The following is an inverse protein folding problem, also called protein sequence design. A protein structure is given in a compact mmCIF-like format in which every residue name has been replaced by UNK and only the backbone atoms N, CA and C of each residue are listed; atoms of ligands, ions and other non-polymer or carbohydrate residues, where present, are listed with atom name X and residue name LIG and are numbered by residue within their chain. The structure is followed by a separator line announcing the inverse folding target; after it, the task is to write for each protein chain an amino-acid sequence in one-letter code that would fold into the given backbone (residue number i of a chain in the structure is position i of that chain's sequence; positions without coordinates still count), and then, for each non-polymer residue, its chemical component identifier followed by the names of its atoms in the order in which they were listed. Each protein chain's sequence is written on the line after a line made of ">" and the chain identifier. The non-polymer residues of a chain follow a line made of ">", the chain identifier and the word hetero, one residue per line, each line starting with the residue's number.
data_IF_243869026558
#
_entry.id   IF_243869026558
#
_cell.length_a   1.000
_cell.length_b   1.000
_cell.length_c   1.000
_cell.angle_alpha   90.00
_cell.angle_beta   90.00
_cell.angle_gamma   90.00
#
_symmetry.space_group_name_H-M   'P 1'
#
loop_
_entity.id
_entity.type
_entity.pdbx_description
1 polymer ?
#
# COMPACT_ATOMS: atom_id res chain seq x y z
N UNK A 1 18.10 18.31 27.21
CA UNK A 1 17.34 17.88 28.59
C UNK A 1 17.11 18.88 29.80
N UNK A 2 15.63 18.53 29.99
CA UNK A 2 15.00 19.11 31.00
C UNK A 2 13.43 18.35 31.33
N UNK A 3 12.90 18.68 32.58
CA UNK A 3 12.07 17.77 32.89
C UNK A 3 11.04 17.57 32.69
N UNK A 4 10.23 16.65 32.44
CA UNK A 4 8.47 16.54 32.08
C UNK A 4 7.97 16.70 33.48
N UNK A 5 7.18 17.80 34.05
CA UNK A 5 5.96 17.73 34.56
C UNK A 5 5.11 16.75 34.65
N UNK A 6 5.26 16.19 36.24
CA UNK A 6 4.08 14.91 36.06
C UNK A 6 2.47 14.98 35.44
N UNK A 7 2.46 16.04 34.90
CA UNK A 7 0.81 16.41 33.90
C UNK A 7 1.35 16.38 31.91
N UNK A 8 2.25 16.04 31.68
CA UNK A 8 2.62 15.42 30.36
C UNK A 8 2.30 16.84 29.36
N UNK A 9 2.26 18.17 29.80
CA UNK A 9 2.14 19.33 28.99
C UNK A 9 4.04 19.48 29.03
N UNK A 10 4.18 19.44 27.36
CA UNK A 10 5.39 19.99 27.40
C UNK A 10 5.16 21.79 27.11
N UNK A 11 6.10 22.55 27.51
CA UNK A 11 6.06 24.33 27.86
C UNK A 11 7.45 24.02 27.40
N UNK A 12 7.45 24.78 25.52
CA UNK A 12 8.47 24.81 25.13
C UNK A 12 8.16 25.48 23.87
N UNK A 13 8.10 26.63 23.54
CA UNK A 13 7.92 26.90 22.13
C UNK A 13 9.23 27.19 21.77
N UNK A 14 9.68 26.49 20.28
CA UNK A 14 11.05 26.50 19.41
C UNK A 14 10.64 27.57 18.13
N UNK A 15 11.45 28.22 17.81
CA UNK A 15 11.51 29.36 16.47
C UNK A 15 12.17 28.45 15.41
N UNK A 16 11.91 28.01 14.54
CA UNK A 16 12.67 27.51 13.66
C UNK A 16 12.79 28.36 12.15
N UNK A 17 14.38 28.67 11.90
CA UNK A 17 13.92 29.46 10.66
C UNK A 17 13.89 28.27 9.39
N UNK A 18 13.68 28.45 8.41
CA UNK A 18 12.27 28.25 7.44
C UNK A 18 13.32 26.86 6.44
N UNK A 19 14.73 26.77 6.87
CA UNK A 19 15.55 25.71 6.03
C UNK A 19 15.10 24.62 7.05
N UNK A 20 14.94 24.15 8.26
CA UNK A 20 14.72 23.28 9.13
C UNK A 20 13.07 22.66 8.94
N UNK A 21 12.58 23.02 8.38
CA UNK A 21 11.16 22.35 8.59
C UNK A 21 11.38 20.96 7.60
N UNK A 22 11.78 20.19 6.77
CA UNK A 22 11.98 19.18 6.53
C UNK A 22 11.95 17.54 7.62
N UNK A 23 12.80 18.03 8.44
CA UNK A 23 13.14 17.47 9.36
C UNK A 23 12.19 17.11 10.58
N UNK A 24 11.63 18.25 11.11
CA UNK A 24 10.55 18.32 11.91
C UNK A 24 9.73 17.44 11.51
N UNK A 25 9.00 17.07 10.46
CA UNK A 25 7.43 16.40 10.20
C UNK A 25 7.94 14.72 10.18
N UNK A 26 9.42 14.33 9.98
CA UNK A 26 9.69 13.12 9.86
C UNK A 26 8.93 12.40 11.63
N UNK A 27 9.66 13.69 12.85
CA UNK A 27 9.50 13.29 14.05
C UNK A 27 7.73 12.90 14.93
N UNK A 28 6.93 13.37 14.37
CA UNK A 28 5.67 13.43 14.99
C UNK A 28 4.98 11.94 15.04
N UNK A 29 5.06 11.31 15.76
CA UNK A 29 4.30 10.01 15.94
C UNK A 29 3.16 10.43 15.65
N UNK A 30 2.33 10.02 14.72
CA UNK A 30 0.57 10.13 14.69
C UNK A 30 -0.16 11.26 14.72
N UNK A 31 0.24 12.58 15.25
CA UNK A 31 -0.83 14.02 14.72
C UNK A 31 -0.34 14.59 13.40
N UNK A 32 -0.96 15.17 12.43
CA UNK A 32 -1.35 15.37 11.22
C UNK A 32 -1.46 16.85 11.66
N UNK A 33 -0.81 18.07 11.63
CA UNK A 33 -0.81 19.10 12.03
C UNK A 33 -1.08 20.02 10.52
N UNK A 34 -2.55 20.53 10.67
CA UNK A 34 -2.48 21.12 9.36
C UNK A 34 -2.48 22.45 9.83
N UNK A 35 -1.35 23.61 9.49
CA UNK A 35 -1.29 24.97 9.52
C UNK A 35 -2.34 26.01 8.54
N UNK A 36 -2.92 26.62 9.20
CA UNK A 36 -3.49 27.29 8.03
C UNK A 36 -3.02 28.77 8.31
N UNK A 37 -2.43 29.49 7.56
CA UNK A 37 -2.25 31.01 7.68
C UNK A 37 -3.22 31.84 7.61
N UNK A 38 -3.69 32.56 8.13
CA UNK A 38 -4.93 33.26 8.04
C UNK A 38 -4.45 34.89 8.07
N UNK A 39 -4.17 35.78 6.90
CA UNK A 39 -3.79 37.02 6.81
C UNK A 39 -4.92 37.73 7.29
N UNK A 40 -4.31 38.71 8.17
CA UNK A 40 -5.13 39.65 9.21
C UNK A 40 -5.99 40.70 7.97
N UNK A 41 -5.38 40.84 7.23
CA UNK A 41 -5.97 42.04 6.37
C UNK A 41 -7.32 41.67 5.80
N UNK A 42 -8.05 40.88 5.47
CA UNK A 42 -9.65 40.45 5.18
C UNK A 42 -10.63 40.81 6.40
N UNK A 43 -9.96 40.85 7.69
CA UNK A 43 -11.08 41.01 8.75
C UNK A 43 -11.40 42.87 9.09
N UNK A 44 -10.48 43.65 8.13
CA UNK A 44 -10.13 45.24 8.19
C UNK A 44 -11.58 45.56 7.56
N UNK A 45 -12.45 44.64 6.63
CA UNK A 45 -13.48 44.94 5.77
C UNK A 45 -15.26 45.16 6.62
N UNK A 46 -15.07 44.17 7.89
CA UNK A 46 -16.08 44.08 8.57
C UNK A 46 -16.22 44.82 9.58
N UNK A 47 -15.75 46.20 9.93
CA UNK A 47 -16.01 46.98 10.75
C UNK A 47 -16.04 46.92 12.37
N UNK A 48 -15.28 45.55 12.97
CA UNK A 48 -15.41 45.45 14.35
C UNK A 48 -14.18 45.47 15.11
N UNK A 49 -14.12 47.24 14.89
CA UNK A 49 -12.94 47.91 15.99
C UNK A 49 -13.55 49.47 16.59
N UNK A 50 -14.15 49.09 18.10
CA UNK A 50 -14.59 49.69 18.89
C UNK A 50 -14.14 49.05 19.82
N UNK A 51 -13.15 49.01 20.73
CA UNK A 51 -13.65 49.92 22.06
C UNK A 51 -11.78 49.33 22.62
N UNK A 52 -10.58 50.50 23.10
CA UNK A 52 -9.61 50.97 23.95
C UNK A 52 -9.07 49.85 24.58
N UNK A 53 -7.63 49.19 24.58
CA UNK A 53 -7.18 48.66 25.45
C UNK A 53 -6.53 49.01 26.49
N UNK A 54 -7.57 48.54 28.15
CA UNK A 54 -7.04 48.87 29.70
C UNK A 54 -6.86 47.62 29.90
N UNK A 55 -5.85 47.68 30.46
CA UNK A 55 -4.66 46.66 30.91
C UNK A 55 -5.39 46.16 32.11
N UNK A 56 -5.92 44.69 32.32
CA UNK A 56 -6.06 43.74 33.83
C UNK A 56 -6.02 42.93 33.23
N UNK A 57 -4.95 42.24 34.22
CA UNK A 57 -4.74 41.09 34.29
C UNK A 57 -6.08 40.20 34.75
N UNK A 58 -6.31 38.79 34.13
CA UNK A 58 -7.61 38.38 34.80
C UNK A 58 -8.59 38.05 33.94
N UNK A 59 -8.83 38.24 32.73
CA UNK A 59 -9.82 37.01 32.10
C UNK A 59 -9.55 36.40 31.07
N UNK A 60 -8.79 35.16 31.08
CA UNK A 60 -8.60 34.29 30.35
C UNK A 60 -9.92 33.37 30.01
N UNK A 61 -10.84 33.49 30.74
CA UNK A 61 -11.73 32.26 30.39
C UNK A 61 -13.22 32.70 29.18
N UNK A 62 -13.31 33.98 29.02
CA UNK A 62 -14.52 34.48 28.80
C UNK A 62 -14.33 34.00 27.07
N UNK A 63 -13.62 34.22 26.61
CA UNK A 63 -13.40 34.17 25.57
C UNK A 63 -14.11 32.74 24.56
N UNK A 64 -13.58 31.67 25.21
CA UNK A 64 -14.19 30.46 24.82
C UNK A 64 -15.76 30.29 24.52
N UNK A 65 -16.50 30.87 24.99
CA UNK A 65 -18.03 30.62 25.32
C UNK A 65 -18.48 31.48 24.00
N UNK A 66 -17.68 32.09 23.30
CA UNK A 66 -18.43 32.55 22.53
C UNK A 66 -18.39 32.13 20.82
N UNK A 67 -17.20 31.23 20.60
CA UNK A 67 -17.20 30.61 19.38
C UNK A 67 -18.46 29.25 19.79
N UNK A 68 -18.78 28.88 20.59
CA UNK A 68 -19.78 28.32 20.89
C UNK A 68 -21.01 28.50 20.56
N UNK A 69 -21.49 29.66 20.07
CA UNK A 69 -22.49 30.30 19.58
C UNK A 69 -22.83 30.07 18.04
N UNK A 70 -22.12 29.78 16.94
CA UNK A 70 -22.97 29.96 16.00
C UNK A 70 -22.00 28.42 15.42
N UNK A 71 -23.07 27.52 15.23
CA UNK A 71 -23.24 26.62 14.40
C UNK A 71 -22.28 25.22 14.07
N UNK A 72 -21.70 24.47 15.21
CA UNK A 72 -20.38 23.41 15.01
C UNK A 72 -21.10 22.63 16.13
N UNK A 73 -22.24 22.16 16.47
CA UNK A 73 -22.75 20.66 17.01
C UNK A 73 -22.62 19.47 16.76
N UNK A 74 -21.38 18.59 17.17
CA UNK A 74 -21.35 17.35 17.21
C UNK A 74 -19.87 17.29 16.27
N UNK A 75 -18.81 17.30 17.43
CA UNK A 75 -17.49 16.47 17.68
C UNK A 75 -16.64 17.64 18.41
N UNK A 76 -16.06 16.30 19.13
CA UNK A 76 -14.91 16.62 20.43
C UNK A 76 -13.67 17.25 19.56
N UNK A 77 -13.89 18.53 18.93
CA UNK A 77 -12.64 19.29 18.18
C UNK A 77 -12.18 20.03 19.25
N UNK A 78 -11.50 19.95 19.85
CA UNK A 78 -10.59 20.88 21.43
C UNK A 78 -9.42 22.09 19.87
N UNK A 79 -9.95 23.38 19.82
CA UNK A 79 -9.25 24.66 19.43
C UNK A 79 -7.89 25.11 20.34
N UNK A 80 -6.58 24.70 19.95
CA UNK A 80 -5.53 25.88 20.45
C UNK A 80 -5.39 26.74 19.68
N UNK A 81 -4.98 28.40 20.49
CA UNK A 81 -4.61 29.31 19.59
C UNK A 81 -3.67 29.18 20.49
N UNK A 82 -2.65 29.40 20.03
CA UNK A 82 -1.30 30.06 20.60
C UNK A 82 -0.55 31.66 19.74
N UNK A 83 -0.82 32.51 20.60
CA UNK A 83 -0.22 34.04 20.49
C UNK A 83 1.51 34.08 20.70
N UNK A 84 2.05 33.65 19.54
CA UNK A 84 3.72 33.76 19.43
C UNK A 84 4.06 35.67 19.94
N UNK A 85 4.44 36.06 20.98
CA UNK A 85 4.74 37.87 21.06
C UNK A 85 6.52 37.20 21.44
N UNK A 86 6.88 36.76 20.15
CA UNK A 86 8.42 37.38 20.30
C UNK A 86 8.73 38.54 20.87
N UNK A 87 9.89 38.89 21.72
CA UNK A 87 10.64 39.90 22.05
C UNK A 87 11.67 40.10 21.11
N UNK A 88 11.06 40.55 19.77
CA UNK A 88 11.94 41.07 18.45
C UNK A 88 12.19 42.69 18.69
N UNK A 89 13.11 43.19 18.43
CA UNK A 89 13.28 44.68 18.38
C UNK A 89 12.87 44.94 16.95
N UNK A 90 11.86 44.04 16.37
CA UNK A 90 11.19 45.45 15.07
C UNK A 90 9.52 44.59 14.93
N UNK A 91 8.36 45.35 15.09
CA UNK A 91 7.49 45.16 15.19
C UNK A 91 6.63 44.28 13.43
N UNK A 92 6.76 43.43 13.32
CA UNK A 92 6.30 42.80 12.94
C UNK A 92 4.56 43.82 12.67
N UNK A 93 4.27 44.20 11.26
CA UNK A 93 2.90 44.90 10.78
C UNK A 93 1.29 44.72 11.26
N UNK A 94 1.63 42.98 11.09
CA UNK A 94 0.28 42.20 11.47
C UNK A 94 0.88 41.02 12.73
N UNK A 95 -0.04 40.51 13.44
CA UNK A 95 0.00 39.32 14.18
C UNK A 95 -0.53 38.06 13.82
N UNK A 96 0.27 37.23 13.17
CA UNK A 96 -0.08 36.11 13.12
C UNK A 96 -0.30 35.38 13.59
N UNK A 97 -1.45 34.66 13.67
CA UNK A 97 -2.25 33.83 14.18
C UNK A 97 -2.19 32.42 13.80
N UNK A 98 -1.58 31.56 14.58
CA UNK A 98 -1.24 30.28 13.89
C UNK A 98 -2.04 29.39 14.86
N UNK A 99 -2.81 29.01 14.11
CA UNK A 99 -4.22 27.54 14.51
C UNK A 99 -3.32 25.98 14.18
N UNK A 100 -3.05 25.32 15.45
CA UNK A 100 -2.47 24.21 15.02
C UNK A 100 -3.89 22.95 15.31
N UNK A 101 -4.67 22.42 14.72
CA UNK A 101 -5.59 21.71 14.48
C UNK A 101 -5.15 20.16 15.21
N UNK A 102 -4.89 19.76 16.26
CA UNK A 102 -5.19 18.43 16.71
C UNK A 102 -6.16 17.56 16.24
N UNK A 103 -6.11 16.59 14.97
CA UNK A 103 -7.03 15.64 14.39
C UNK A 103 -6.66 14.58 15.85
N UNK A 104 -7.56 13.81 16.57
CA UNK A 104 -6.95 12.65 16.73
C UNK A 104 -7.58 11.98 15.91
N UNK A 105 -6.88 10.71 15.43
CA UNK A 105 -7.06 9.71 14.47
C UNK A 105 -7.97 8.77 14.90
N UNK A 106 -9.15 8.53 14.71
CA UNK A 106 -10.30 8.03 15.44
C UNK A 106 -11.94 8.71 15.26
N UNK A 107 -12.15 10.34 15.17
CA UNK A 107 -13.21 11.26 14.79
C UNK A 107 -13.07 11.80 13.32
N UNK A 108 -12.62 11.11 12.37
CA UNK A 108 -12.72 11.48 11.02
C UNK A 108 -13.89 10.81 10.54
N UNK A 109 -15.08 10.96 10.00
CA UNK A 109 -15.96 10.75 9.24
C UNK A 109 -14.95 10.69 7.74
N UNK A 110 -13.76 9.86 7.79
CA UNK A 110 -13.59 9.59 6.49
C UNK A 110 -14.22 9.50 5.65
N UNK A 111 -15.17 9.31 4.69
CA UNK A 111 -15.96 8.61 3.63
C UNK A 111 -14.92 7.88 3.10
N UNK A 112 -14.33 6.78 2.99
CA UNK A 112 -13.06 6.18 2.36
C UNK A 112 -14.10 6.30 1.00
N UNK A 113 -13.37 6.53 -0.28
CA UNK A 113 -13.67 6.54 -1.61
C UNK A 113 -14.11 5.15 -2.08
N UNK A 114 -15.39 5.16 -2.32
CA UNK A 114 -15.96 3.36 -3.11
C UNK A 114 -15.40 3.95 -4.62
N UNK A 115 -15.43 2.37 -5.29
CA UNK A 115 -15.80 2.36 -6.31
C UNK A 115 -16.50 3.55 -7.04
N UNK A 116 -17.66 3.56 -6.37
CA UNK A 116 -18.51 4.56 -7.17
C UNK A 116 -18.36 6.00 -6.87
N UNK A 117 -17.25 6.30 -6.02
CA UNK A 117 -16.70 7.56 -5.85
C UNK A 117 -15.45 7.91 -6.73
N UNK A 118 -15.10 7.45 -7.86
CA UNK A 118 -13.83 7.28 -8.75
C UNK A 118 -14.32 8.06 -9.70
N UNK A 119 -14.15 8.94 -10.06
CA UNK A 119 -14.02 9.70 -11.76
C UNK A 119 -14.07 8.60 -12.46
N UNK A 120 -14.68 8.43 -13.35
CA UNK A 120 -15.03 7.33 -14.24
C UNK A 120 -15.06 8.33 -15.88
N UNK A 121 -14.45 7.89 -16.57
CA UNK A 121 -14.56 8.06 -18.29
C UNK A 121 -14.70 6.99 -19.16
N UNK A 122 -15.64 7.48 -20.00
CA UNK A 122 -16.04 6.25 -20.91
C UNK A 122 -15.24 6.45 -22.39
N UNK A 123 -13.64 6.67 -22.06
CA UNK A 123 -12.92 6.20 -23.36
C UNK A 123 -12.25 4.83 -22.99
N UNK A 124 -11.72 4.00 -24.32
CA UNK A 124 -11.11 2.92 -24.16
C UNK A 124 -10.03 3.08 -25.07
N UNK A 125 -8.68 2.21 -24.38
CA UNK A 125 -7.22 2.89 -24.77
C UNK A 125 -7.37 1.33 -25.59
N UNK A 126 -6.58 1.69 -26.66
CA UNK A 126 -6.42 0.68 -27.52
C UNK A 126 -4.66 -0.55 -26.65
N UNK A 127 -4.99 -1.30 -26.98
CA UNK A 127 -3.36 -2.46 -26.26
C UNK A 127 -2.59 -2.26 -27.47
N UNK A 128 -3.15 -2.06 -28.76
CA UNK A 128 -1.98 -2.35 -29.96
C UNK A 128 -1.44 -1.10 -30.68
N UNK A 129 -2.64 -0.22 -30.23
CA UNK A 129 -1.92 0.79 -31.05
C UNK A 129 -1.05 2.54 -30.25
N UNK A 130 -0.35 2.89 -29.76
CA UNK A 130 0.52 3.31 -29.55
C UNK A 130 -0.09 4.93 -29.39
N UNK A 131 -0.14 5.84 -30.94
CA UNK A 131 -0.48 7.04 -31.07
C UNK A 131 -1.91 6.59 -30.72
N UNK A 132 -2.94 6.28 -31.09
CA UNK A 132 -4.30 6.42 -30.30
C UNK A 132 -4.39 6.07 -28.85
N UNK A 133 -3.69 5.40 -28.40
CA UNK A 133 -3.46 5.10 -27.35
C UNK A 133 -2.93 6.70 -26.09
N UNK A 134 -1.91 7.25 -26.74
CA UNK A 134 -1.63 8.73 -26.67
C UNK A 134 -2.77 9.31 -26.75
N UNK A 135 -3.64 9.70 -27.38
CA UNK A 135 -4.30 10.43 -28.24
C UNK A 135 -5.28 10.68 -26.98
N UNK A 136 -5.79 9.06 -26.57
CA UNK A 136 -7.10 9.05 -25.42
C UNK A 136 -6.73 8.96 -24.45
N UNK A 137 -5.46 8.75 -24.17
CA UNK A 137 -4.90 9.62 -22.84
C UNK A 137 -5.39 10.74 -22.96
N UNK A 138 -4.42 11.57 -23.36
CA UNK A 138 -4.87 12.52 -23.72
C UNK A 138 -5.66 13.56 -23.16
N UNK A 139 -6.96 12.41 -24.00
CA UNK A 139 -8.42 13.38 -23.79
C UNK A 139 -8.83 13.14 -21.62
N UNK A 140 -8.37 11.83 -21.82
CA UNK A 140 -8.72 12.06 -20.31
C UNK A 140 -7.77 12.89 -19.37
N UNK A 141 -6.47 12.93 -19.70
CA UNK A 141 -5.95 14.01 -18.65
C UNK A 141 -6.54 15.63 -18.87
N UNK A 142 -7.30 15.96 -19.52
CA UNK A 142 -7.60 17.39 -19.79
C UNK A 142 -9.03 16.89 -18.77
N UNK A 143 -9.61 16.03 -18.55
CA UNK A 143 -10.91 15.92 -17.33
C UNK A 143 -9.99 16.10 -15.97
N UNK A 144 -8.91 15.14 -15.90
CA UNK A 144 -8.69 14.44 -14.48
C UNK A 144 -7.06 16.01 -13.78
N UNK A 145 -6.32 16.74 -15.08
CA UNK A 145 -5.70 17.37 -15.09
C UNK A 145 -5.38 18.60 -16.11
N UNK A 146 -6.85 19.29 -15.84
CA UNK A 146 -6.93 19.96 -16.75
C UNK A 146 -5.96 21.50 -17.03
N UNK A 147 -5.43 21.53 -15.87
CA UNK A 147 -4.05 22.70 -15.67
C UNK A 147 -2.77 22.09 -16.64
N UNK A 148 -2.51 20.72 -16.60
CA UNK A 148 -1.69 20.46 -17.88
C UNK A 148 -2.09 20.43 -19.46
N UNK A 149 -1.34 21.54 -19.95
CA UNK A 149 -0.79 22.04 -21.28
C UNK A 149 -1.00 20.80 -22.32
N UNK A 150 -0.77 20.24 -23.13
CA UNK A 150 -0.73 19.15 -24.07
C UNK A 150 0.70 18.79 -24.73
N UNK A 151 1.13 20.30 -24.81
CA UNK A 151 2.50 20.37 -25.58
C UNK A 151 3.66 19.81 -24.51
N UNK A 152 3.01 20.40 -23.25
CA UNK A 152 3.83 19.92 -22.16
C UNK A 152 4.35 18.19 -21.57
N UNK A 153 3.11 17.54 -22.65
CA UNK A 153 3.07 16.54 -21.70
C UNK A 153 3.90 15.19 -22.66
N UNK A 154 4.79 14.48 -21.97
CA UNK A 154 5.52 13.39 -22.87
C UNK A 154 4.55 11.69 -22.08
N UNK A 155 4.91 11.08 -23.02
CA UNK A 155 4.89 9.57 -22.90
C UNK A 155 5.26 8.66 -23.01
N UNK A 156 5.35 7.96 -21.94
CA UNK A 156 6.47 6.89 -21.94
C UNK A 156 5.72 5.41 -21.81
N UNK A 157 5.76 4.42 -23.06
CA UNK A 157 5.45 3.08 -22.23
C UNK A 157 6.52 2.20 -21.52
N UNK A 158 5.96 1.88 -20.35
CA UNK A 158 6.42 0.69 -19.94
C UNK A 158 6.40 -0.47 -20.12
N UNK A 159 6.89 -1.15 -20.97
CA UNK A 159 6.52 -2.43 -21.53
C UNK A 159 6.76 -3.36 -20.45
N UNK A 160 5.65 -4.07 -19.29
CA UNK A 160 6.50 -4.98 -18.54
C UNK A 160 4.89 -5.43 -18.65
N UNK A 161 5.16 -7.14 -18.80
CA UNK A 161 3.70 -8.09 -18.88
C UNK A 161 3.14 -8.15 -20.66
N UNK A 162 2.69 -9.37 -20.34
CA UNK A 162 2.36 -9.84 -21.90
C UNK A 162 0.58 -9.93 -21.43
N UNK A 163 0.07 -8.93 -20.40
CA UNK A 163 -1.39 -9.05 -20.02
C UNK A 163 -2.24 -7.89 -19.48
N UNK A 164 -0.90 -6.70 -19.48
CA UNK A 164 -0.99 -5.48 -19.36
C UNK A 164 -0.80 -4.43 -19.85
N UNK A 165 -0.81 -3.12 -20.70
CA UNK A 165 -0.30 -2.17 -21.34
C UNK A 165 -0.03 -1.04 -20.22
N UNK A 166 1.38 -0.54 -19.54
CA UNK A 166 1.41 0.21 -19.08
C UNK A 166 1.74 1.70 -19.39
N UNK A 167 0.95 2.76 -19.45
CA UNK A 167 1.46 4.25 -20.28
C UNK A 167 1.78 5.14 -19.26
N UNK A 168 3.24 5.78 -19.17
CA UNK A 168 3.10 6.88 -18.11
C UNK A 168 3.09 8.06 -18.84
N UNK A 169 2.25 9.12 -18.34
CA UNK A 169 2.56 10.82 -18.38
C UNK A 169 2.79 11.17 -18.19
N UNK A 170 4.09 12.39 -18.45
CA UNK A 170 4.81 13.10 -17.75
C UNK A 170 4.37 14.77 -18.03
N UNK A 171 4.41 15.47 -17.16
CA UNK A 171 3.90 16.89 -17.44
C UNK A 171 5.37 17.67 -17.10
N UNK A 172 6.01 18.52 -17.88
CA UNK A 172 6.61 19.18 -17.14
C UNK A 172 6.78 20.72 -17.96
N UNK A 173 6.34 21.82 -16.70
CA UNK A 173 5.79 22.98 -16.72
C UNK A 173 7.35 23.57 -17.46
N UNK A 174 7.23 25.13 -17.84
CA UNK A 174 8.07 25.79 -18.70
C UNK A 174 8.89 26.45 -17.86
N UNK A 175 8.43 26.74 -16.45
CA UNK A 175 9.58 27.08 -15.05
C UNK A 175 10.60 26.18 -15.25
N UNK A 176 10.66 24.76 -15.51
CA UNK A 176 11.82 24.16 -15.70
C UNK A 176 11.93 23.21 -13.81
N UNK A 177 10.87 23.63 -13.18
CA UNK A 177 11.38 23.06 -12.13
C UNK A 177 11.25 21.30 -12.18
N UNK A 178 12.12 21.25 -11.07
CA UNK A 178 12.08 19.77 -11.17
C UNK A 178 11.12 18.89 -10.82
N UNK A 179 10.02 19.20 -10.41
CA UNK A 179 9.12 18.56 -10.11
C UNK A 179 8.29 18.14 -11.65
N UNK A 180 8.59 17.19 -11.89
CA UNK A 180 7.89 16.56 -12.63
C UNK A 180 7.01 15.65 -12.03
N UNK A 181 5.62 16.41 -12.60
CA UNK A 181 4.21 15.64 -11.99
C UNK A 181 4.29 14.27 -13.07
N UNK A 182 3.89 13.22 -12.92
CA UNK A 182 3.59 11.70 -13.56
C UNK A 182 2.15 10.77 -13.01
N UNK A 183 1.46 10.40 -13.96
CA UNK A 183 0.55 10.02 -13.32
C UNK A 183 1.07 8.43 -14.59
N UNK A 184 0.44 6.82 -14.40
CA UNK A 184 0.24 5.99 -14.77
C UNK A 184 -1.03 5.41 -15.38
N UNK A 185 -1.02 5.52 -16.75
CA UNK A 185 -2.49 4.52 -17.18
C UNK A 185 -2.12 3.00 -17.45
N UNK A 186 -3.07 2.33 -16.44
CA UNK A 186 -2.80 0.75 -16.89
C UNK A 186 -3.69 0.26 -17.54
N UNK A 187 -3.90 -0.15 -18.48
CA UNK A 187 -4.84 -0.41 -19.63
C UNK A 187 -4.61 -2.25 -18.98
N UNK A 188 -5.92 -2.60 -19.33
CA UNK A 188 -5.97 -4.39 -19.17
C UNK A 188 -6.06 -4.78 -20.34
N UNK A 189 -5.64 -6.34 -20.04
CA UNK A 189 -5.79 -6.97 -21.52
C UNK A 189 -6.59 -7.84 -21.60
N UNK A 190 -6.98 -8.55 -22.83
CA UNK A 190 -8.10 -8.90 -23.02
C UNK A 190 -8.06 -10.04 -22.08
N UNK A 191 -9.83 -10.33 -21.45
CA UNK A 191 -9.81 -11.22 -20.90
C UNK A 191 -9.31 -11.93 -19.76
N UNK A 192 -8.72 -10.90 -19.32
CA UNK A 192 -8.25 -10.86 -17.95
C UNK A 192 -9.33 -10.93 -16.33
N UNK A 193 -10.25 -10.52 -16.62
CA UNK A 193 -11.31 -10.24 -15.49
C UNK A 193 -12.02 -11.53 -15.53
N UNK A 194 -11.72 -12.62 -16.16
CA UNK A 194 -11.83 -14.06 -16.18
C UNK A 194 -11.41 -15.14 -14.86
N UNK A 195 -10.42 -13.99 -14.18
CA UNK A 195 -9.32 -14.38 -13.35
C UNK A 195 -9.53 -13.74 -12.24
N UNK A 196 -9.39 -12.18 -12.60
CA UNK A 196 -9.48 -11.16 -11.49
C UNK A 196 -10.51 -10.34 -11.26
N UNK A 197 -11.00 -10.27 -9.96
CA UNK A 197 -12.00 -9.53 -9.68
C UNK A 197 -11.47 -8.04 -9.58
N UNK A 198 -11.77 -7.21 -10.55
CA UNK A 198 -11.24 -5.74 -11.15
C UNK A 198 -12.08 -4.92 -10.01
N UNK A 199 -13.14 -5.26 -9.38
CA UNK A 199 -14.00 -4.18 -8.76
C UNK A 199 -13.47 -4.56 -6.92
N UNK A 200 -13.11 -5.76 -6.95
CA UNK A 200 -12.32 -6.43 -5.91
C UNK A 200 -10.89 -5.51 -5.73
N UNK A 201 -10.28 -5.44 -6.44
CA UNK A 201 -8.83 -4.75 -6.81
C UNK A 201 -8.81 -3.67 -6.66
N UNK A 202 -10.08 -2.85 -7.16
CA UNK A 202 -10.08 -1.49 -7.24
C UNK A 202 -10.18 -0.96 -5.52
N UNK A 203 -11.16 -1.83 -4.71
CA UNK A 203 -11.61 -1.50 -3.52
C UNK A 203 -10.63 -1.45 -2.72
N UNK A 204 -9.74 -2.66 -2.63
CA UNK A 204 -8.58 -3.01 -2.17
C UNK A 204 -7.68 -1.40 -2.30
N UNK A 205 -7.11 -1.32 -3.80
CA UNK A 205 -5.88 -0.29 -4.23
C UNK A 205 -6.83 1.26 -3.49
N UNK A 206 -7.98 1.51 -3.50
CA UNK A 206 -9.00 2.90 -2.62
C UNK A 206 -8.36 2.88 -1.01
N UNK A 207 -8.47 1.32 -0.73
CA UNK A 207 -8.21 1.61 1.00
C UNK A 207 -6.85 1.93 0.93
N UNK A 208 -6.05 0.98 0.41
CA UNK A 208 -4.81 1.03 0.58
C UNK A 208 -4.28 2.13 0.37
N UNK A 209 -4.77 3.10 -0.37
CA UNK A 209 -3.99 4.59 -0.93
C UNK A 209 -4.79 5.70 0.11
N UNK A 210 -6.06 5.40 0.70
CA UNK A 210 -6.92 6.40 1.86
C UNK A 210 -5.95 5.99 2.81
N UNK A 211 -4.70 4.71 2.97
CA UNK A 211 -4.05 4.90 4.14
C UNK A 211 -2.41 4.95 4.14
N UNK A 212 -2.33 5.81 2.62
CA UNK A 212 -0.86 5.79 2.37
C UNK A 212 0.33 4.46 1.88
N UNK A 213 -0.15 3.87 1.69
CA UNK A 213 -0.17 2.32 1.07
C UNK A 213 -0.25 1.65 -0.43
N UNK A 214 -0.71 2.89 -0.99
CA UNK A 214 -0.66 2.69 -2.40
C UNK A 214 -0.70 4.27 -2.89
N UNK A 215 -0.11 3.95 -4.08
CA UNK A 215 -0.70 5.40 -5.12
C UNK A 215 -2.02 5.75 -5.46
N UNK A 216 -2.28 7.28 -5.39
CA UNK A 216 -3.39 7.78 -5.86
C UNK A 216 -4.17 6.82 -6.53
N UNK A 217 -5.60 6.59 -6.76
CA UNK A 217 -5.75 6.73 -7.90
C UNK A 217 -6.93 7.72 -8.35
N UNK A 218 -6.42 8.32 -9.60
CA UNK A 218 -7.40 10.13 -10.36
C UNK A 218 -8.49 9.30 -11.19
N UNK A 219 -8.57 8.30 -11.89
CA UNK A 219 -9.75 7.73 -12.31
C UNK A 219 -9.79 6.42 -12.68
N UNK A 220 -11.27 6.06 -13.16
CA UNK A 220 -11.42 4.76 -14.21
C UNK A 220 -11.59 4.86 -15.42
N UNK A 221 -11.14 4.17 -16.47
CA UNK A 221 -11.99 4.69 -17.77
C UNK A 221 -12.18 2.93 -18.68
N UNK A 222 -12.49 3.09 -19.78
CA UNK A 222 -12.96 1.91 -20.46
C UNK A 222 -11.74 0.45 -20.45
N UNK A 223 -11.86 -0.37 -19.66
CA UNK A 223 -10.57 -1.30 -19.59
C UNK A 223 -9.47 -0.82 -18.88
N UNK A 224 -9.25 0.21 -18.16
CA UNK A 224 -8.26 0.28 -17.42
C UNK A 224 -8.83 1.52 -16.15
N UNK A 225 -7.48 1.76 -15.70
CA UNK A 225 -7.42 2.87 -14.83
C UNK A 225 -5.89 4.10 -15.06
N UNK A 226 -6.43 5.11 -14.22
CA UNK A 226 -5.02 5.95 -14.20
C UNK A 226 -4.54 6.01 -12.69
N UNK A 227 -3.66 6.29 -12.49
CA UNK A 227 -3.19 6.07 -11.03
C UNK A 227 -1.96 7.08 -10.79
N UNK A 228 -1.21 7.71 -9.91
CA UNK A 228 -0.08 8.48 -10.13
C UNK A 228 0.77 7.55 -9.59
N UNK A 229 2.15 7.85 -9.71
CA UNK A 229 3.04 7.53 -10.16
C UNK A 229 3.84 7.35 -8.75
N UNK A 230 4.63 6.20 -8.70
CA UNK A 230 5.57 6.06 -7.68
C UNK A 230 6.68 5.95 -7.98
N UNK A 231 7.58 7.23 -7.35
CA UNK A 231 9.14 7.47 -7.87
C UNK A 231 9.61 6.01 -7.26
N UNK A 232 11.03 5.48 -7.65
CA UNK A 232 11.42 4.06 -7.51
C UNK A 232 11.69 3.42 -8.84
N UNK A 233 12.40 2.67 -8.45
CA UNK A 233 12.44 0.87 -9.43
C UNK A 233 11.93 0.09 -9.15
N UNK A 234 11.57 -1.21 -9.59
CA UNK A 234 11.80 -2.75 -9.12
C UNK A 234 12.86 -3.13 -8.93
N UNK A 235 12.58 -3.94 -7.58
CA UNK A 235 13.90 -4.75 -7.04
C UNK A 235 14.02 -5.98 -7.81
N UNK A 236 15.21 -6.33 -7.66
CA UNK A 236 15.62 -7.35 -8.18
C UNK A 236 16.43 -8.36 -7.42
N UNK A 237 16.03 -9.74 -7.69
CA UNK A 237 16.69 -11.04 -6.64
C UNK A 237 18.16 -10.34 -6.04
N UNK A 238 18.94 -9.85 -6.82
CA UNK A 238 20.36 -8.96 -5.99
C UNK A 238 20.11 -8.28 -4.62
N UNK A 239 18.71 -7.33 -4.85
CA UNK A 239 18.41 -6.44 -3.85
C UNK A 239 17.69 -6.94 -2.60
N UNK A 240 17.32 -8.54 -2.27
CA UNK A 240 16.81 -8.54 -1.20
C UNK A 240 17.67 -9.05 -0.39
N UNK A 241 18.52 -8.69 -0.07
CA UNK A 241 19.57 -9.17 0.72
C UNK A 241 20.57 -7.59 1.23
N UNK A 242 20.10 -6.44 0.57
CA UNK A 242 20.55 -5.13 0.70
C UNK A 242 19.74 -4.83 2.76
N UNK A 243 20.32 -4.57 3.32
CA UNK A 243 19.91 -4.29 4.87
C UNK A 243 19.22 -3.03 4.99
N UNK A 244 19.48 -1.95 4.20
CA UNK A 244 18.39 -0.76 3.92
C UNK A 244 16.69 -1.06 3.56
N UNK A 245 16.89 -1.69 2.14
CA UNK A 245 16.09 -2.55 1.28
C UNK A 245 15.48 -3.17 2.49
N UNK A 246 15.44 -4.12 3.03
CA UNK A 246 15.18 -5.46 4.05
C UNK A 246 14.53 -4.70 4.92
N UNK A 247 15.07 -3.55 5.15
CA UNK A 247 14.50 -2.75 6.82
C UNK A 247 12.81 -2.04 6.15
N UNK A 248 13.22 -0.98 5.32
CA UNK A 248 12.21 -0.58 4.91
C UNK A 248 10.98 -1.32 4.11
N UNK A 249 10.95 -2.65 3.52
CA UNK A 249 10.11 -3.21 3.49
C UNK A 249 9.66 -4.15 4.63
N UNK A 250 10.40 -4.54 5.57
CA UNK A 250 10.08 -4.97 6.58
C UNK A 250 8.88 -3.63 7.56
N UNK A 251 9.12 -2.72 7.22
CA UNK A 251 8.58 -1.29 7.64
C UNK A 251 7.12 -0.88 7.04
N UNK A 252 7.50 -1.03 5.75
CA UNK A 252 5.99 -0.75 4.73
C UNK A 252 5.44 -2.44 4.99
N UNK A 253 5.27 -3.42 5.34
CA UNK A 253 4.82 -4.69 5.31
C UNK A 253 4.15 -4.24 6.78
N UNK A 254 4.77 -4.10 7.62
CA UNK A 254 3.87 -4.16 9.03
C UNK A 254 2.98 -2.54 9.13
N UNK A 255 3.20 -1.22 8.15
CA UNK A 255 1.90 -0.90 8.03
C UNK A 255 0.78 -1.22 7.51
N UNK A 256 1.10 -2.62 6.34
CA UNK A 256 0.19 -2.78 5.53
C UNK A 256 -0.68 -3.34 6.67
N UNK A 257 0.04 -4.39 6.86
CA UNK A 257 -0.43 -5.44 8.29
C UNK A 257 -0.92 -5.15 9.27
N UNK A 258 -0.87 -3.79 9.43
CA UNK A 258 -1.38 -3.11 10.74
C UNK A 258 -3.00 -2.23 10.03
N UNK A 259 -3.42 -2.40 9.00
CA UNK A 259 -4.74 -2.11 8.51
C UNK A 259 -6.06 -2.47 8.98
N UNK A 260 -7.09 -2.22 9.14
CA UNK A 260 -8.26 -2.73 9.68
C UNK A 260 -9.42 -2.14 9.18
N UNK A 261 -9.91 -3.28 9.16
CA UNK A 261 -11.36 -2.92 8.60
C UNK A 261 -12.24 -1.41 8.97
N UNK A 262 -12.83 -0.78 8.05
CA UNK A 262 -13.27 0.21 8.38
C UNK A 262 -14.65 -0.01 9.64
N UNK A 263 -15.41 -0.97 9.06
CA UNK A 263 -16.66 -1.51 9.72
C UNK A 263 -16.57 -1.93 11.25
N UNK A 264 -15.20 -2.11 11.66
CA UNK A 264 -14.90 -3.53 12.78
C UNK A 264 -15.55 -4.77 12.64
N UNK A 265 -16.07 -5.66 11.37
CA UNK A 265 -15.86 -6.50 11.20
C UNK A 265 -14.77 -7.43 11.52
N UNK A 266 -15.80 -9.14 12.18
CA UNK A 266 -14.68 -10.27 11.98
C UNK A 266 -13.92 -10.44 10.49
N UNK A 267 -12.50 -10.25 10.18
CA UNK A 267 -11.81 -10.19 8.81
C UNK A 267 -11.55 -12.28 9.07
N UNK A 268 -11.65 -12.71 8.00
CA UNK A 268 -11.63 -14.28 7.80
C UNK A 268 -10.22 -14.14 6.50
N UNK A 269 -9.63 -15.56 6.93
CA UNK A 269 -8.40 -15.37 6.42
C UNK A 269 -9.10 -15.62 4.28
N UNK A 270 -8.28 -15.02 3.67
CA UNK A 270 -8.85 -15.62 2.51
C UNK A 270 -8.15 -16.54 2.13
N UNK A 271 -7.01 -17.26 2.17
CA UNK A 271 -6.16 -18.35 1.50
C UNK A 271 -6.86 -19.32 0.98
N UNK A 272 -7.64 -20.23 2.02
CA UNK A 272 -8.24 -21.65 1.94
C UNK A 272 -9.90 -21.00 0.35
N UNK A 273 -10.03 -19.78 1.04
CA UNK A 273 -11.38 -19.68 0.15
C UNK A 273 -10.81 -19.59 -1.92
N UNK A 274 -9.73 -19.40 -1.62
CA UNK A 274 -8.39 -18.41 -2.68
C UNK A 274 -8.44 -19.93 -3.72
N UNK A 275 -8.13 -21.36 -2.37
CA UNK A 275 -7.42 -22.20 -2.84
C UNK A 275 -8.92 -23.01 -3.51
N UNK A 276 -10.02 -23.31 -2.67
CA UNK A 276 -10.89 -23.50 -2.98
C UNK A 276 -11.99 -23.16 -3.93
N UNK A 277 -11.14 -21.79 -4.69
CA UNK A 277 -12.29 -21.42 -6.03
C UNK A 277 -11.04 -22.01 -7.30
N UNK A 278 -9.75 -22.11 -7.24
CA UNK A 278 -8.94 -22.79 -8.02
C UNK A 278 -9.39 -23.62 -8.12
N UNK A 279 -9.63 -24.64 -7.17
CA UNK A 279 -9.81 -26.11 -7.48
C UNK A 279 -11.32 -26.29 -8.03
N UNK A 280 -12.19 -25.44 -7.89
CA UNK A 280 -13.57 -25.41 -8.20
C UNK A 280 -14.03 -25.29 -9.69
N UNK A 281 -12.09 -24.41 -10.58
CA UNK A 281 -11.79 -24.09 -11.84
C UNK A 281 -11.35 -25.30 -12.10
N UNK A 282 -10.24 -25.58 -11.86
CA UNK A 282 -9.43 -27.08 -12.17
C UNK A 282 -10.26 -28.04 -12.68
N UNK A 283 -9.91 -28.30 -13.97
CA UNK A 283 -10.05 -29.86 -14.64
C UNK A 283 -8.43 -30.67 -14.85
N UNK A 284 -8.88 -32.08 -15.01
CA UNK A 284 -7.38 -32.77 -14.97
C UNK A 284 -7.60 -33.49 -16.45
N UNK A 285 -8.07 -32.78 -17.14
CA UNK A 285 -8.97 -33.04 -18.52
C UNK A 285 -7.66 -31.68 -19.52
N UNK A 286 -6.66 -32.44 -20.42
CA UNK A 286 -6.40 -31.66 -21.26
C UNK A 286 -6.83 -31.80 -22.73
N UNK A 287 -7.30 -30.78 -23.63
CA UNK A 287 -7.27 -31.04 -25.17
C UNK A 287 -6.10 -31.37 -25.58
N UNK A 288 -5.14 -30.91 -24.80
CA UNK A 288 -3.08 -31.35 -25.98
C UNK A 288 -3.40 -32.47 -25.28
N UNK A 289 -2.80 -33.72 -26.25
CA UNK A 289 -2.79 -34.90 -25.73
C UNK A 289 -0.86 -35.26 -25.17
N UNK A 290 -0.19 -34.29 -25.18
CA UNK A 290 1.39 -34.00 -24.68
C UNK A 290 1.15 -33.16 -23.56
N UNK A 291 0.19 -32.46 -23.25
CA UNK A 291 0.11 -31.72 -21.53
C UNK A 291 -0.68 -32.43 -21.01
N UNK A 292 -1.45 -33.45 -21.85
CA UNK A 292 -2.29 -34.46 -20.76
C UNK A 292 -0.90 -35.95 -20.54
N UNK A 293 -0.34 -36.17 -21.91
CA UNK A 293 0.48 -37.34 -20.97
C UNK A 293 1.56 -36.39 -19.60
N UNK A 294 1.67 -35.45 -19.73
CA UNK A 294 2.78 -34.61 -18.62
C UNK A 294 1.92 -34.86 -17.34
N UNK A 295 0.43 -34.59 -17.05
CA UNK A 295 -0.06 -34.28 -16.59
C UNK A 295 -0.34 -35.53 -15.75
N UNK A 296 -0.23 -36.35 -16.74
CA UNK A 296 -0.95 -38.17 -15.63
C UNK A 296 0.46 -38.50 -16.04
N UNK A 297 1.51 -38.15 -15.87
CA UNK A 297 2.84 -38.59 -15.51
C UNK A 297 2.71 -38.43 -13.81
N UNK A 298 2.94 -37.15 -13.66
CA UNK A 298 3.33 -36.28 -12.55
C UNK A 298 2.26 -36.76 -11.75
N UNK A 299 0.66 -36.47 -11.74
CA UNK A 299 0.11 -36.23 -10.90
C UNK A 299 -0.61 -37.26 -10.81
N UNK A 300 -0.92 -38.60 -11.79
CA UNK A 300 -2.07 -39.29 -11.58
C UNK A 300 -0.84 -40.90 -11.03
N UNK A 301 0.06 -40.99 -11.81
CA UNK A 301 1.33 -41.98 -11.51
C UNK A 301 1.98 -41.62 -10.09
N UNK A 302 2.21 -40.22 -9.91
CA UNK A 302 2.76 -39.75 -8.27
C UNK A 302 1.97 -40.20 -7.16
N UNK A 303 0.12 -40.26 -7.45
CA UNK A 303 -0.54 -40.61 -6.59
C UNK A 303 -0.94 -39.15 -5.90
N UNK A 304 -0.88 -38.28 -6.55
CA UNK A 304 -1.31 -36.99 -6.01
C UNK A 304 -2.77 -36.45 -6.25
N UNK A 305 -3.07 -35.89 -4.56
CA UNK A 305 -4.59 -35.62 -4.55
C UNK A 305 -4.48 -34.32 -3.95
N UNK A 306 -5.01 -33.49 -4.56
CA UNK A 306 -4.90 -32.23 -4.55
C UNK A 306 -5.82 -31.70 -3.19
N UNK A 307 -7.05 -33.00 -3.25
CA UNK A 307 -7.64 -32.63 -1.98
C UNK A 307 -7.46 -33.06 -0.43
N UNK A 308 -6.62 -33.79 -0.90
CA UNK A 308 -6.10 -34.94 0.43
C UNK A 308 -4.86 -33.70 0.94
N UNK A 309 -3.77 -33.33 0.16
CA UNK A 309 -2.98 -32.20 0.40
C UNK A 309 -3.36 -31.14 1.19
N UNK A 310 -4.60 -30.56 0.60
CA UNK A 310 -5.80 -29.10 0.87
C UNK A 310 -5.87 -29.44 2.74
N UNK A 311 -6.48 -30.67 2.31
CA UNK A 311 -7.15 -31.33 4.20
C UNK A 311 -6.02 -31.12 5.12
N UNK A 312 -4.91 -31.86 4.71
CA UNK A 312 -3.89 -31.70 5.75
C UNK A 312 -3.65 -30.68 6.20
N UNK A 313 -3.23 -29.55 4.97
CA UNK A 313 -2.79 -27.95 5.30
C UNK A 313 -3.33 -27.55 6.32
N UNK A 314 -4.54 -27.60 5.83
CA UNK A 314 -6.17 -26.48 6.40
C UNK A 314 -5.61 -26.59 8.15
N UNK A 315 -5.67 -28.64 7.88
CA UNK A 315 -5.67 -28.59 9.48
C UNK A 315 -4.74 -28.23 10.26
N UNK A 316 -3.39 -28.23 9.49
CA UNK A 316 -1.85 -27.66 10.21
C UNK A 316 -2.18 -26.55 10.46
N UNK A 317 -2.44 -25.14 9.55
CA UNK A 317 -2.34 -23.89 9.20
C UNK A 317 -3.32 -23.99 10.21
N UNK A 318 -4.96 -24.46 10.30
CA UNK A 318 -5.70 -23.86 11.70
C UNK A 318 -5.70 -23.86 12.84
N UNK A 319 -4.92 -24.58 13.47
CA UNK A 319 -4.55 -25.27 14.66
C UNK A 319 -3.42 -24.16 15.22
N UNK A 320 -2.86 -23.84 14.16
CA UNK A 320 -1.15 -22.65 14.77
C UNK A 320 -2.62 -21.25 15.36
N UNK A 321 -3.73 -21.26 15.18
CA UNK A 321 -4.30 -20.01 15.19
C UNK A 321 -3.62 -18.24 14.92
N UNK A 322 -2.89 -18.25 13.78
CA UNK A 322 -2.31 -17.38 13.51
C UNK A 322 -3.30 -16.20 13.13
N UNK A 323 -2.54 -15.11 13.32
CA UNK A 323 -3.00 -13.59 13.42
C UNK A 323 -3.69 -13.57 11.52
N UNK A 324 -4.76 -12.75 11.93
CA UNK A 324 -5.54 -12.34 10.31
C UNK A 324 -5.10 -11.15 10.56
N UNK A 325 -4.23 -10.26 9.55
CA UNK A 325 -4.23 -8.93 8.92
C UNK A 325 -4.46 -8.99 7.65
N UNK A 326 -4.59 -7.39 6.95
CA UNK A 326 -4.74 -7.06 5.43
C UNK A 326 -3.29 -7.92 5.21
N UNK A 327 -3.42 -8.11 3.90
CA UNK A 327 -1.89 -8.80 3.46
C UNK A 327 -1.67 -7.98 2.24
N UNK A 328 -0.66 -8.17 1.26
CA UNK A 328 -0.42 -8.23 0.26
C UNK A 328 -1.17 -9.65 -0.78
N UNK A 329 -0.67 -10.68 -0.83
CA UNK A 329 -0.84 -12.02 -0.66
C UNK A 329 0.16 -12.64 -1.74
N UNK A 330 0.72 -11.44 -2.77
CA UNK A 330 1.69 -11.58 -3.89
C UNK A 330 2.70 -10.75 -3.59
N UNK A 331 3.57 -10.78 -2.93
CA UNK A 331 4.83 -9.87 -2.46
C UNK A 331 5.97 -10.68 -3.25
N UNK A 332 5.68 -10.49 -4.38
CA UNK A 332 7.13 -10.96 -5.63
C UNK A 332 7.74 -9.48 -5.71
N UNK A 333 9.01 -9.93 -5.86
CA UNK A 333 10.21 -9.13 -5.84
C UNK A 333 9.65 -7.90 -6.67
N UNK A 334 9.47 -7.94 -7.81
CA UNK A 334 8.69 -7.08 -8.81
C UNK A 334 7.54 -6.19 -8.23
N UNK A 335 6.80 -6.61 -7.50
CA UNK A 335 6.05 -5.67 -7.12
C UNK A 335 6.34 -5.01 -5.49
N UNK A 336 7.48 -4.49 -5.78
CA UNK A 336 8.28 -3.95 -4.26
C UNK A 336 9.08 -3.03 -5.29
N UNK A 337 9.12 -1.23 -5.29
CA UNK A 337 9.34 -0.28 -5.73
C UNK A 337 10.45 0.31 -4.49
N UNK A 338 11.82 0.70 -4.64
CA UNK A 338 12.50 1.30 -4.01
C UNK A 338 12.90 2.52 -4.42
N UNK A 339 12.54 3.70 -3.87
CA UNK A 339 13.15 4.95 -4.32
C UNK A 339 14.44 5.45 -3.07
N UNK A 340 15.40 5.09 -4.26
CA UNK A 340 17.14 5.48 -3.83
C UNK A 340 16.52 6.80 -3.07
N UNK A 341 15.90 7.87 -3.77
CA UNK A 341 16.03 9.04 -2.93
C UNK A 341 15.63 9.35 -1.70
N UNK A 342 14.57 8.56 -1.51
CA UNK A 342 13.71 8.84 0.03
C UNK A 342 13.90 7.71 1.14
N UNK A 343 14.90 6.44 0.33
CA UNK A 343 14.80 5.42 1.30
C UNK A 343 13.75 4.72 1.67
N UNK A 344 12.74 4.63 0.06
CA UNK A 344 11.11 4.51 1.16
C UNK A 344 11.57 2.92 -0.11
N UNK A 345 9.88 2.60 0.41
CA UNK A 345 9.46 1.02 0.05
C UNK A 345 7.98 1.24 -0.43
N UNK A 346 7.42 1.37 -1.65
CA UNK A 346 5.67 1.32 -2.19
C UNK A 346 5.98 -0.31 -2.33
N UNK A 347 4.56 -1.04 -2.47
CA UNK A 347 4.23 -1.67 -2.68
C UNK A 347 2.99 -1.98 -4.27
N UNK A 348 2.93 -2.56 -5.19
CA UNK A 348 2.33 -2.66 -6.56
C UNK A 348 1.20 -3.88 -6.67
N UNK A 349 -0.18 -3.57 -7.64
CA UNK A 349 -0.16 -4.78 -7.83
C UNK A 349 -1.19 -5.83 -6.52
N UNK A 350 -2.43 -4.96 -6.15
CA UNK A 350 -2.86 -5.73 -5.31
C UNK A 350 -4.38 -6.14 -5.51
N UNK A 351 -3.73 -7.20 -6.36
CA UNK A 351 -5.00 -7.98 -6.94
C UNK A 351 -5.38 -9.03 -6.01
N UNK A 352 -4.71 -9.81 -5.53
CA UNK A 352 -4.54 -10.71 -4.76
C UNK A 352 -4.65 -10.39 -3.09
N UNK A 353 -4.35 -8.80 -2.87
CA UNK A 353 -5.00 -8.23 -1.55
C UNK A 353 -6.02 -8.44 -0.52
N UNK A 354 -5.90 -8.55 0.58
CA UNK A 354 -6.98 -9.21 1.22
C UNK A 354 -6.45 -9.26 2.64
N UNK A 355 -7.47 -9.41 3.58
CA UNK A 355 -7.32 -10.25 4.59
C UNK A 355 -6.84 -11.65 4.84
N UNK A 356 -5.65 -12.25 5.48
CA UNK A 356 -5.75 -13.39 5.09
C UNK A 356 -4.48 -13.54 6.79
N UNK A 357 -4.06 -14.22 6.90
CA UNK A 357 -3.01 -14.48 7.56
C UNK A 357 -1.54 -14.35 7.54
N UNK A 358 -1.26 -13.43 8.78
CA UNK A 358 0.02 -13.03 8.65
C UNK A 358 1.25 -13.37 8.00
N UNK A 359 1.40 -14.99 8.56
CA UNK A 359 2.46 -15.97 8.72
C UNK A 359 2.52 -16.02 6.63
N UNK A 360 1.15 -16.02 5.97
CA UNK A 360 1.31 -16.75 4.43
C UNK A 360 2.26 -15.27 3.90
N UNK A 361 2.04 -13.86 4.10
CA UNK A 361 2.18 -13.19 3.21
C UNK A 361 4.35 -12.98 4.09
N UNK A 362 4.49 -13.36 4.70
CA UNK A 362 6.05 -13.01 4.85
C UNK A 362 6.37 -14.67 4.54
N UNK A 363 5.36 -15.87 4.30
CA UNK A 363 6.44 -16.77 3.87
C UNK A 363 6.35 -16.72 2.65
N UNK A 364 5.22 -16.63 1.92
CA UNK A 364 5.52 -16.14 0.51
C UNK A 364 6.26 -15.19 -0.25
N UNK A 365 6.63 -14.44 0.39
CA UNK A 365 7.97 -13.11 0.18
C UNK A 365 8.94 -13.58 0.40
N UNK A 366 9.01 -14.87 1.23
CA UNK A 366 10.55 -15.40 1.54
C UNK A 366 10.48 -16.70 0.29
N UNK A 367 9.67 -17.39 0.19
CA UNK A 367 9.85 -18.34 -1.11
C UNK A 367 9.89 -17.61 -2.62
N UNK A 368 9.54 -15.96 -2.74
CA UNK A 368 10.18 -15.38 -3.67
C UNK A 368 11.40 -15.05 -3.97
N UNK A 369 12.04 -15.00 -3.20
CA UNK A 369 13.91 -15.03 -2.82
C UNK A 369 14.44 -16.35 -4.08
N UNK A 370 13.82 -17.54 -4.26
CA UNK A 370 14.13 -18.06 -5.40
C UNK A 370 14.21 -17.20 -6.98
N UNK A 371 13.49 -16.49 -7.26
CA UNK A 371 13.42 -15.70 -8.16
C UNK A 371 12.56 -16.45 -9.45
N UNK A 372 12.21 -15.93 -10.18
CA UNK A 372 11.53 -16.34 -11.08
C UNK A 372 12.05 -16.37 -12.81
N UNK A 373 13.20 -15.49 -13.22
CA UNK A 373 13.51 -16.09 -14.41
C UNK A 373 14.48 -16.93 -14.19
N UNK A 374 16.03 -16.75 -13.08
CA UNK A 374 16.93 -17.62 -12.57
C UNK A 374 16.44 -18.32 -11.15
N UNK A 375 15.24 -19.27 -11.42
CA UNK A 375 15.33 -19.74 -10.67
C UNK A 375 15.84 -20.74 -9.50
N UNK A 376 16.54 -20.14 -7.90
CA UNK A 376 17.22 -21.03 -7.78
C UNK A 376 16.86 -21.07 -5.70
N UNK A 377 16.05 -21.94 -5.60
CA UNK A 377 15.58 -22.36 -3.83
C UNK A 377 16.89 -21.88 -3.08
N UNK A 378 18.38 -22.02 -3.52
CA UNK A 378 19.58 -22.00 -2.66
C UNK A 378 19.49 -20.75 -2.04
N UNK A 379 18.97 -19.52 -2.56
CA UNK A 379 18.92 -18.01 -2.51
C UNK A 379 17.78 -17.87 -1.56
N UNK A 380 16.73 -18.44 -1.01
CA UNK A 380 15.42 -18.38 0.07
C UNK A 380 16.51 -18.53 1.27
N UNK A 381 15.48 -18.01 2.49
CA UNK A 381 16.50 -17.29 3.53
C UNK A 381 16.43 -18.77 4.46
N UNK A 382 17.51 -18.67 4.85
CA UNK A 382 17.72 -20.09 6.17
C UNK A 382 16.89 -19.47 7.69
N UNK A 383 16.79 -20.56 8.07
CA UNK A 383 16.49 -20.37 9.72
C UNK A 383 16.60 -19.37 10.29
N UNK A 384 18.24 -18.89 10.14
CA UNK A 384 18.85 -17.64 11.21
C UNK A 384 18.75 -16.33 10.72
N UNK A 385 18.49 -16.53 9.34
CA UNK A 385 18.07 -15.02 8.25
C UNK A 385 16.99 -15.02 8.50
N UNK A 386 15.70 -15.78 8.56
CA UNK A 386 14.00 -15.78 8.80
C UNK A 386 14.30 -15.17 10.34
N UNK A 387 14.93 -15.92 11.21
CA UNK A 387 14.68 -14.58 12.23
C UNK A 387 15.13 -13.68 12.26
N UNK A 388 16.13 -13.30 11.96
CA UNK A 388 16.72 -11.93 12.10
C UNK A 388 15.48 -11.09 11.24
N UNK A 389 15.09 -11.54 10.12
CA UNK A 389 13.81 -10.63 8.85
C UNK A 389 12.79 -9.91 10.00
N UNK A 390 12.30 -11.72 10.89
CA UNK A 390 11.25 -11.66 11.24
C UNK A 390 11.02 -10.97 12.86
N UNK A 391 12.62 -10.49 13.53
CA UNK A 391 13.14 -9.77 14.58
C UNK A 391 12.55 -8.37 13.80
N UNK A 392 13.18 -7.76 12.83
CA UNK A 392 13.01 -6.61 12.30
C UNK A 392 11.78 -6.04 11.57
N UNK A 393 11.00 -7.18 10.99
CA UNK A 393 9.56 -7.08 10.90
C UNK A 393 9.03 -6.49 12.48
N UNK A 394 9.18 -7.80 13.38
CA UNK A 394 8.06 -7.36 14.55
C UNK A 394 8.37 -6.17 15.21
N UNK A 395 9.53 -6.24 15.18
CA UNK A 395 10.15 -4.59 15.68
C UNK A 395 9.05 -3.40 15.20
N UNK A 396 8.84 -3.29 13.55
CA UNK A 396 8.47 -2.23 13.24
C UNK A 396 6.80 -2.50 13.46
N UNK A 397 6.37 -3.43 13.82
CA UNK A 397 4.73 -4.05 13.33
C UNK A 397 4.18 -3.84 15.49
N UNK A 398 5.40 -4.31 16.04
CA UNK A 398 4.91 -4.49 17.25
C UNK A 398 5.07 -2.30 18.05
N UNK A 399 6.24 -2.08 17.45
CA UNK A 399 6.43 -0.39 17.95
C UNK A 399 7.30 -0.80 18.91
N UNK A 400 7.78 -2.15 19.43
CA UNK A 400 8.57 -2.19 20.70
C UNK A 400 9.62 -3.14 20.51
N UNK A 401 11.09 -3.49 20.91
CA UNK A 401 11.68 -4.57 20.91
C UNK A 401 10.43 -6.10 20.88
N UNK A 402 10.43 -6.61 20.15
CA UNK A 402 9.84 -8.35 20.02
C UNK A 402 9.86 -9.08 20.88
N UNK A 403 9.43 -9.90 21.79
CA UNK A 403 9.90 -11.11 22.78
C UNK A 403 10.18 -12.60 22.01
N UNK A 404 10.87 -13.04 23.17
CA UNK A 404 11.54 -14.56 21.97
C UNK A 404 10.34 -15.34 21.23
N UNK A 405 9.30 -15.76 22.25
CA UNK A 405 8.23 -16.41 22.04
C UNK A 405 7.72 -15.46 20.80
N UNK A 406 7.39 -14.64 20.78
CA UNK A 406 6.90 -13.76 19.68
C UNK A 406 7.45 -13.99 18.74
N UNK A 407 8.61 -13.67 18.24
CA UNK A 407 9.96 -14.38 16.81
C UNK A 407 9.86 -15.99 17.04
N UNK A 408 10.02 -16.84 17.83
CA UNK A 408 9.47 -18.16 17.54
C UNK A 408 8.03 -18.41 17.29
N UNK A 409 7.44 -18.28 17.72
CA UNK A 409 5.86 -18.58 16.81
C UNK A 409 5.44 -18.33 15.86
N UNK A 410 6.16 -16.77 15.24
CA UNK A 410 6.27 -16.67 13.75
C UNK A 410 7.37 -17.77 12.85
N UNK A 411 8.44 -17.52 13.84
CA UNK A 411 9.35 -18.80 12.99
C UNK A 411 9.04 -20.13 12.66
N UNK A 412 8.17 -20.60 13.79
CA UNK A 412 8.00 -21.79 13.88
C UNK A 412 6.86 -22.39 12.80
N UNK A 413 6.16 -21.57 12.31
CA UNK A 413 5.15 -21.25 11.14
C UNK A 413 5.33 -21.34 9.73
N UNK A 414 6.17 -21.03 9.98
CA UNK A 414 6.71 -20.60 8.29
C UNK A 414 7.07 -21.30 7.57
N UNK A 415 7.51 -22.86 7.74
CA UNK A 415 7.67 -23.57 7.13
C UNK A 415 6.15 -24.39 6.08
N UNK A 416 5.46 -23.93 7.46
CA UNK A 416 3.61 -24.66 6.62
C UNK A 416 2.95 -23.66 6.10
N UNK A 417 3.16 -22.25 6.18
CA UNK A 417 3.02 -21.01 5.21
C UNK A 417 3.49 -21.17 3.80
N UNK A 418 5.20 -21.49 3.77
CA UNK A 418 5.82 -21.84 2.93
C UNK A 418 5.11 -22.90 1.93
N UNK A 419 4.93 -24.27 2.27
CA UNK A 419 3.89 -24.98 1.81
C UNK A 419 2.72 -24.56 1.03
N UNK A 420 1.95 -23.80 1.61
CA UNK A 420 0.99 -23.40 2.13
C UNK A 420 0.72 -22.29 0.32
N UNK A 421 2.23 -21.28 0.39
CA UNK A 421 2.28 -20.51 -1.11
C UNK A 421 3.04 -21.48 -2.38
N UNK A 422 3.61 -22.63 -1.97
CA UNK A 422 3.32 -23.79 -3.00
C UNK A 422 2.66 -24.06 -3.65
N UNK A 423 1.71 -24.31 -2.85
CA UNK A 423 0.86 -25.04 -3.08
C UNK A 423 -1.03 -24.03 -3.83
N UNK A 424 -1.08 -22.85 -2.91
CA UNK A 424 -1.63 -21.84 -3.73
C UNK A 424 -1.00 -21.45 -5.53
N UNK A 425 0.57 -21.36 -5.38
CA UNK A 425 0.64 -21.18 -6.85
C UNK A 425 0.92 -22.12 -7.85
N UNK A 426 0.72 -23.09 -7.06
CA UNK A 426 0.97 -24.39 -8.17
C UNK A 426 -0.77 -24.64 -8.51
N UNK A 427 -1.58 -24.50 -7.76
CA UNK A 427 -2.79 -24.61 -8.18
C UNK A 427 -3.44 -23.43 -9.06
N UNK A 428 -2.88 -22.45 -9.21
CA UNK A 428 -2.67 -20.70 -9.64
C UNK A 428 -2.42 -21.13 -11.10
N UNK A 429 -1.14 -21.72 -11.43
CA UNK A 429 -0.51 -22.18 -12.10
C UNK A 429 -1.60 -23.72 -13.12
N UNK A 430 -1.53 -24.06 -12.75
CA UNK A 430 -2.31 -25.05 -13.03
C UNK A 430 -3.73 -24.61 -13.78
N UNK A 431 -4.77 -24.07 -13.15
CA UNK A 431 -5.73 -23.23 -13.87
C UNK A 431 -5.36 -22.34 -14.73
N UNK A 432 -4.16 -21.46 -14.77
CA UNK A 432 -3.96 -20.63 -16.27
C UNK A 432 -3.43 -21.51 -16.84
N UNK A 433 -2.79 -23.04 -16.79
CA UNK A 433 -2.36 -23.30 -18.01
C UNK A 433 -3.78 -24.10 -19.02
N UNK A 434 -4.58 -23.72 -18.30
CA UNK A 434 -6.20 -24.30 -18.83
C UNK A 434 -6.92 -22.57 -19.25
N UNK A 435 -7.01 -22.06 -19.18
CA UNK A 435 -7.50 -20.83 -19.66
C UNK A 435 -7.15 -19.71 -20.19
N UNK A 436 -5.76 -19.39 -19.33
CA UNK A 436 -4.68 -18.33 -20.37
C UNK A 436 -4.46 -18.74 -21.43
N UNK A 437 -4.81 -17.82 -22.37
CA UNK A 437 -3.75 -17.50 -23.89
C UNK A 437 -2.78 -17.00 -23.93
N UNK A 438 -1.66 -16.89 -22.77
CA UNK A 438 -0.67 -16.54 -23.08
C UNK A 438 0.84 -18.30 -23.34
N UNK A 439 1.58 -17.38 -24.02
CA UNK A 439 2.32 -18.47 -24.36
C UNK A 439 3.92 -18.85 -23.05
N UNK A 440 3.17 -19.17 -22.06
CA UNK A 440 4.40 -19.42 -20.69
C UNK A 440 4.06 -20.80 -20.58
N UNK A 441 5.28 -21.39 -19.85
CA UNK A 441 5.03 -22.89 -19.79
C UNK A 441 3.99 -23.31 -18.24
N UNK A 442 3.73 -22.91 -17.88
CA UNK A 442 3.22 -23.10 -16.71
C UNK A 442 2.81 -24.86 -16.08
N UNK A 443 2.79 -25.57 -16.92
CA UNK A 443 3.10 -26.82 -16.42
C UNK A 443 4.95 -27.26 -15.86
N UNK A 444 6.00 -26.94 -16.69
CA UNK A 444 7.02 -26.73 -16.15
C UNK A 444 7.29 -26.25 -14.95
N UNK A 445 6.99 -25.30 -14.45
CA UNK A 445 6.87 -23.53 -13.66
C UNK A 445 6.05 -24.62 -12.39
N UNK A 446 5.06 -25.66 -12.48
CA UNK A 446 4.16 -26.01 -11.85
C UNK A 446 5.18 -27.31 -11.09
N UNK A 447 5.54 -28.12 -11.95
CA UNK A 447 6.66 -29.47 -11.52
C UNK A 447 7.37 -29.06 -10.25
N UNK A 448 8.21 -28.19 -10.69
CA UNK A 448 9.63 -27.10 -10.02
C UNK A 448 8.81 -26.66 -8.52
N UNK A 449 7.74 -26.00 -8.41
CA UNK A 449 7.22 -25.81 -6.99
C UNK A 449 6.55 -27.01 -6.59
N UNK A 450 6.23 -27.44 -7.17
CA UNK A 450 5.22 -28.90 -6.50
C UNK A 450 6.24 -29.70 -5.88
N UNK A 451 7.31 -30.38 -6.38
CA UNK A 451 8.36 -30.96 -5.56
C UNK A 451 9.04 -30.85 -4.67
N UNK A 452 9.05 -29.26 -4.40
CA UNK A 452 9.07 -28.39 -3.52
C UNK A 452 8.53 -28.80 -1.94
N UNK A 453 7.53 -28.55 -2.34
CA UNK A 453 5.86 -28.87 -1.29
C UNK A 453 6.30 -29.94 -0.79
N UNK A 454 6.14 -30.94 -1.78
CA UNK A 454 6.90 -32.33 -1.29
C UNK A 454 7.97 -32.92 -0.34
N UNK A 455 8.96 -32.19 -0.65
CA UNK A 455 10.64 -32.35 -0.04
C UNK A 455 10.55 -31.84 1.07
N UNK A 456 9.89 -30.34 1.62
CA UNK A 456 9.48 -30.06 3.21
C UNK A 456 8.98 -30.96 4.04
N UNK A 457 10.08 -31.89 4.63
CA UNK A 457 9.25 -32.80 5.74
C UNK A 457 8.99 -32.16 6.91
N UNK A 458 7.46 -32.74 7.15
CA UNK A 458 7.09 -32.20 8.19
C UNK A 458 7.70 -32.99 9.89
N UNK A 459 8.99 -32.37 9.81
CA UNK A 459 9.67 -33.01 10.93
C UNK A 459 9.88 -31.62 12.21
#
# INVERSE_FOLDING_TARGET
>A
MEKVGHDGVVRSAVLFERTEWDDCMLGLNGMIACLLLLDVSLWQQEGLYQRGFSRKKGEGSKWLRNIRGKGLHGSGKRLFAFMANGDVQQPFRHPLIVAVFSIRRGDSNYIMPAVNDIFTVNIKLPLTDDEATKEGALLILKEIKPSWESDLISFKAFTVGITNKILCATYTSENGTMHKERLLFRIYGNNTDKIIDRDKELNNWLYLASHGCAAQLYARFTGGVVSGFLPGNTLTVDNLRDETIVTNTCKSLSRLHKLRPNTGDITKPTLFIKIEQFLANFSDHYENKQKQEKYDEFFKQGEIFFLHDLHRLKDIIQRRQSKVVFCHNDLLIHNIIYDDKTDSISFIDYEYADYNYQDFDIANHFCEYAGVEDFNYSRCPDKKYKREWITKYLTYYLERKPEKNEIDNLLDGNNAFEAAAHFFWALWALVQSQISTIDFDYLDSEIGGYDVSNGVTFE
#
